data_IF_433425306803
#
_entry.id   IF_433425306803
#
_cell.length_a   1.000
_cell.length_b   1.000
_cell.length_c   1.000
_cell.angle_alpha   90.00
_cell.angle_beta   90.00
_cell.angle_gamma   90.00
#
_symmetry.space_group_name_H-M   'P 1'
#
loop_
_entity.id
_entity.type
_entity.pdbx_description
1 polymer ?
#
# COMPACT_ATOMS: atom_id res chain seq x y z
N UNK A 1 17.75 -16.82 -12.28
CA UNK A 1 16.38 -16.39 -10.92
C UNK A 1 15.36 -15.76 -12.16
N UNK A 2 14.15 -16.74 -11.76
CA UNK A 2 13.45 -16.02 -13.10
C UNK A 2 12.22 -16.92 -12.04
N UNK A 3 11.64 -16.61 -11.30
CA UNK A 3 10.76 -17.13 -10.49
C UNK A 3 9.07 -16.38 -10.36
N UNK A 4 9.43 -15.00 -10.53
CA UNK A 4 7.61 -14.12 -9.89
C UNK A 4 7.03 -13.85 -11.02
N UNK A 5 7.23 -14.05 -12.29
CA UNK A 5 6.82 -14.34 -13.34
C UNK A 5 5.99 -15.45 -13.79
N UNK A 6 6.69 -16.19 -13.31
CA UNK A 6 5.99 -18.18 -13.91
C UNK A 6 4.60 -17.85 -12.64
N UNK A 7 4.82 -17.44 -11.44
CA UNK A 7 3.72 -17.24 -10.82
C UNK A 7 2.57 -16.55 -11.09
N UNK A 8 2.73 -15.62 -11.87
CA UNK A 8 1.79 -14.60 -11.97
C UNK A 8 1.11 -15.16 -13.57
N UNK A 9 2.20 -15.47 -14.35
CA UNK A 9 1.70 -16.39 -16.05
C UNK A 9 0.82 -17.77 -15.37
N UNK A 10 0.60 -18.27 -14.30
CA UNK A 10 0.15 -19.23 -13.45
C UNK A 10 -1.38 -18.80 -13.44
N UNK A 11 -1.42 -17.65 -12.51
CA UNK A 11 -2.32 -17.25 -12.00
C UNK A 11 -3.10 -16.05 -13.08
N UNK A 12 -2.65 -15.58 -14.16
CA UNK A 12 -2.85 -15.37 -14.99
C UNK A 12 -4.20 -16.23 -16.09
N UNK A 13 -3.92 -17.53 -16.12
CA UNK A 13 -4.45 -19.02 -16.92
C UNK A 13 -5.28 -19.26 -15.77
N UNK A 14 -4.99 -19.61 -14.49
CA UNK A 14 -6.30 -19.84 -13.21
C UNK A 14 -7.36 -18.85 -13.60
N UNK A 15 -7.06 -17.52 -13.64
CA UNK A 15 -8.63 -16.52 -13.43
C UNK A 15 -8.72 -16.19 -14.94
N UNK A 16 -8.78 -16.89 -16.29
CA UNK A 16 -9.20 -16.99 -17.14
C UNK A 16 -9.95 -18.06 -17.89
N UNK A 17 -9.04 -19.29 -17.03
CA UNK A 17 -9.91 -20.84 -17.47
C UNK A 17 -11.01 -20.87 -16.55
N UNK A 18 -12.08 -20.99 -16.99
CA UNK A 18 -13.40 -21.39 -16.10
C UNK A 18 -13.54 -22.79 -15.75
N UNK A 19 -12.60 -23.62 -16.49
CA UNK A 19 -12.88 -25.44 -15.27
C UNK A 19 -11.75 -25.35 -14.53
N UNK A 20 -10.40 -24.65 -15.01
CA UNK A 20 -9.54 -24.41 -13.75
C UNK A 20 -9.99 -23.96 -12.21
N UNK A 21 -11.20 -22.77 -12.65
CA UNK A 21 -11.77 -21.71 -11.45
C UNK A 21 -12.64 -23.10 -10.86
N UNK A 22 -13.24 -23.80 -11.38
CA UNK A 22 -14.46 -24.89 -10.87
C UNK A 22 -13.45 -25.69 -10.13
N UNK A 23 -12.70 -26.10 -10.50
CA UNK A 23 -11.66 -27.35 -9.97
C UNK A 23 -10.77 -26.92 -8.74
N UNK A 24 -11.04 -25.54 -8.68
CA UNK A 24 -9.72 -24.92 -7.47
C UNK A 24 -10.61 -25.15 -6.16
N UNK A 25 -9.73 -25.74 -5.01
CA UNK A 25 -10.35 -25.62 -3.61
C UNK A 25 -10.16 -24.81 -2.87
N UNK A 26 -10.50 -23.99 -2.20
CA UNK A 26 -10.50 -22.82 -0.73
C UNK A 26 -8.93 -22.36 -0.52
N UNK A 27 -8.74 -24.02 0.24
CA UNK A 27 -7.49 -24.11 0.32
C UNK A 27 -6.59 -23.76 -0.50
N UNK A 28 -6.28 -24.92 -1.34
CA UNK A 28 -4.93 -24.25 -2.34
C UNK A 28 -5.50 -23.17 -3.33
N UNK A 29 -6.65 -21.97 -3.00
CA UNK A 29 -6.38 -20.85 -3.05
C UNK A 29 -5.89 -19.88 -2.43
N UNK A 30 -5.94 -20.36 -1.12
CA UNK A 30 -5.16 -19.69 0.23
C UNK A 30 -3.73 -19.60 -0.10
N UNK A 31 -3.57 -21.06 -0.64
CA UNK A 31 -1.59 -20.89 -0.64
C UNK A 31 -1.18 -20.39 -1.91
N UNK A 32 -1.78 -20.54 -2.64
CA UNK A 32 -1.88 -19.30 -4.12
C UNK A 32 -1.51 -18.18 -3.34
N UNK A 33 -2.59 -17.30 -2.72
CA UNK A 33 -2.36 -15.94 -2.05
C UNK A 33 -1.35 -15.88 -1.09
N UNK A 34 -0.99 -16.57 -0.01
CA UNK A 34 0.21 -16.38 0.81
C UNK A 34 1.44 -16.70 -0.25
N UNK A 35 1.55 -17.69 -1.23
CA UNK A 35 2.92 -17.26 -2.52
C UNK A 35 2.63 -15.94 -3.00
N UNK A 36 1.44 -15.40 -3.55
CA UNK A 36 1.34 -14.04 -4.31
C UNK A 36 1.44 -12.65 -3.16
N UNK A 37 1.96 -13.37 -1.93
CA UNK A 37 1.76 -12.35 -0.69
C UNK A 37 3.09 -12.00 -0.73
N UNK A 38 4.15 -13.38 -0.91
CA UNK A 38 5.41 -13.31 -0.41
C UNK A 38 6.31 -12.71 -1.53
N UNK A 39 5.91 -13.16 -2.79
CA UNK A 39 6.57 -12.47 -4.25
C UNK A 39 6.36 -11.06 -4.25
N UNK A 40 5.06 -10.70 -3.64
CA UNK A 40 5.37 -9.34 -3.66
C UNK A 40 5.94 -8.30 -2.57
N UNK A 41 6.05 -9.08 -1.48
CA UNK A 41 7.03 -8.60 -0.24
C UNK A 41 8.83 -8.73 -0.58
N UNK A 42 9.36 -10.30 -1.20
CA UNK A 42 10.16 -10.01 -1.73
C UNK A 42 10.50 -9.23 -3.00
N UNK A 43 9.81 -8.73 -3.81
CA UNK A 43 9.66 -7.64 -5.10
C UNK A 43 9.43 -5.98 -3.90
N UNK A 44 8.70 -5.71 -3.25
CA UNK A 44 9.20 -4.47 -2.05
C UNK A 44 10.72 -4.49 -1.85
N UNK A 45 11.31 -5.66 -1.09
CA UNK A 45 12.83 -5.78 -0.66
C UNK A 45 13.66 -5.28 -1.88
N UNK A 46 13.29 -5.61 -2.95
CA UNK A 46 14.56 -5.75 -4.35
C UNK A 46 14.35 -4.09 -4.18
N UNK A 47 13.28 -3.89 -4.63
CA UNK A 47 12.91 -2.23 -4.66
C UNK A 47 13.92 -1.33 -3.93
N UNK A 48 14.31 -2.05 -2.62
CA UNK A 48 14.64 -0.93 -1.51
C UNK A 48 16.61 -1.38 -1.71
N UNK A 49 16.72 -2.59 -2.27
CA UNK A 49 18.20 -3.33 -2.17
C UNK A 49 19.06 -2.45 -3.76
N UNK A 50 17.94 -2.14 -5.17
CA UNK A 50 18.49 -2.12 -6.20
C UNK A 50 18.37 -0.71 -6.49
N UNK A 51 18.39 0.52 -6.58
CA UNK A 51 17.73 1.75 -7.26
C UNK A 51 17.69 2.09 -8.60
N UNK A 52 18.36 1.09 -9.16
CA UNK A 52 19.23 1.35 -10.85
C UNK A 52 17.85 0.83 -11.40
N UNK A 53 17.45 -0.16 -11.77
CA UNK A 53 16.58 -0.74 -11.90
C UNK A 53 15.07 -0.48 -11.08
N UNK A 54 14.66 0.39 -10.75
CA UNK A 54 13.40 0.68 -9.72
C UNK A 54 11.96 0.38 -10.64
N UNK A 55 12.30 1.36 -11.95
CA UNK A 55 11.22 1.60 -12.68
C UNK A 55 10.48 0.32 -13.40
N UNK A 56 11.58 -0.96 -13.70
CA UNK A 56 11.34 -2.43 -14.16
C UNK A 56 10.28 -2.87 -12.60
N UNK A 57 11.17 -2.76 -11.69
CA UNK A 57 10.24 -3.49 -10.39
C UNK A 57 9.13 -2.94 -9.57
N UNK A 58 8.94 -1.82 -10.02
CA UNK A 58 7.54 -0.78 -9.50
C UNK A 58 6.48 -1.55 -10.69
N UNK A 59 6.98 -1.65 -12.11
CA UNK A 59 5.74 -1.69 -13.14
C UNK A 59 5.63 -3.38 -12.55
N UNK A 60 6.75 -4.11 -12.02
CA UNK A 60 6.46 -5.61 -11.69
C UNK A 60 5.73 -5.65 -10.54
N UNK A 61 5.36 -4.75 -9.14
CA UNK A 61 4.87 -4.34 -8.35
C UNK A 61 3.40 -4.29 -8.37
N UNK A 62 2.96 -3.35 -9.55
CA UNK A 62 1.76 -3.06 -10.29
C UNK A 62 1.26 -4.11 -10.67
N UNK A 63 1.89 -4.49 -11.59
CA UNK A 63 0.89 -5.69 -12.00
C UNK A 63 0.44 -6.90 -11.04
N UNK A 64 1.85 -7.38 -10.20
CA UNK A 64 1.74 -8.23 -9.20
C UNK A 64 0.60 -7.90 -8.25
N UNK A 65 0.32 -6.17 -7.90
CA UNK A 65 -1.15 -5.88 -7.31
C UNK A 65 -2.04 -5.98 -7.53
N UNK A 66 -1.97 -5.49 -8.98
CA UNK A 66 -3.35 -5.73 -9.92
C UNK A 66 -3.79 -7.42 -9.83
N UNK A 67 -2.90 -8.39 -10.13
CA UNK A 67 -3.63 -9.89 -9.94
C UNK A 67 -3.61 -10.17 -8.83
N UNK A 68 -3.30 -9.68 -7.21
CA UNK A 68 -4.14 -9.58 -6.14
C UNK A 68 -5.14 -9.49 -6.04
N UNK A 69 -5.79 -8.51 -6.51
CA UNK A 69 -6.64 -7.22 -6.35
C UNK A 69 -8.08 -8.49 -7.09
N UNK A 70 -7.68 -9.22 -8.38
CA UNK A 70 -8.21 -9.76 -8.78
C UNK A 70 -8.61 -11.22 -8.43
N UNK A 71 -7.37 -11.98 -7.85
CA UNK A 71 -7.72 -13.18 -6.89
C UNK A 71 -8.41 -13.12 -5.66
N UNK A 72 -8.31 -12.16 -4.73
CA UNK A 72 -8.90 -11.39 -3.90
C UNK A 72 -10.38 -11.71 -4.13
N UNK A 73 -10.63 -10.66 -4.96
CA UNK A 73 -12.33 -10.96 -5.70
C UNK A 73 -12.72 -12.87 -6.11
N UNK A 74 -12.02 -13.01 -6.62
CA UNK A 74 -12.09 -14.65 -7.17
C UNK A 74 -12.24 -15.47 -5.89
N UNK A 75 -11.21 -15.26 -4.94
CA UNK A 75 -11.14 -15.97 -3.66
C UNK A 75 -13.03 -15.49 -2.97
N UNK A 76 -13.27 -14.53 -2.92
CA UNK A 76 -14.28 -14.36 -2.10
C UNK A 76 -15.73 -14.68 -2.88
N UNK A 77 -15.65 -14.87 -4.24
CA UNK A 77 -17.05 -15.73 -5.39
C UNK A 77 -16.81 -16.99 -4.96
N UNK A 78 -15.96 -18.14 -5.12
CA UNK A 78 -15.52 -19.02 -4.43
C UNK A 78 -16.25 -19.69 -2.78
N UNK A 79 -15.19 -18.63 -2.35
CA UNK A 79 -16.19 -18.90 -0.79
C UNK A 79 -17.34 -18.77 -0.35
N UNK A 80 -17.87 -17.63 -1.37
CA UNK A 80 -19.53 -17.50 -1.26
C UNK A 80 -20.59 -18.87 -1.48
N UNK A 81 -19.89 -19.49 -3.13
CA UNK A 81 -20.18 -20.76 -3.97
C UNK A 81 -20.23 -21.66 -3.02
N UNK A 82 -19.44 -22.32 -2.17
CA UNK A 82 -19.00 -23.13 -1.47
C UNK A 82 -20.08 -22.83 -0.04
N UNK A 83 -19.81 -21.61 0.07
CA UNK A 83 -20.69 -21.72 1.62
C UNK A 83 -22.10 -21.76 0.76
N UNK A 84 -22.95 -21.22 -0.22
CA UNK A 84 -24.06 -21.38 -1.15
C UNK A 84 -24.62 -23.09 -0.82
N UNK A 85 -23.42 -23.58 -1.66
CA UNK A 85 -23.55 -25.01 -2.08
C UNK A 85 -24.16 -26.09 -0.37
N UNK A 86 -23.27 -25.48 0.33
CA UNK A 86 -23.40 -26.08 1.81
C UNK A 86 -24.84 -25.76 2.21
N UNK A 87 -25.23 -24.58 2.29
CA UNK A 87 -26.66 -24.22 2.74
C UNK A 87 -27.85 -25.13 2.00
N UNK A 88 -27.58 -25.00 0.70
CA UNK A 88 -28.48 -25.58 -0.33
C UNK A 88 -28.37 -27.15 -0.02
N UNK A 89 -27.20 -28.11 0.31
CA UNK A 89 -26.65 -29.06 0.49
C UNK A 89 -27.14 -29.69 1.72
N UNK A 90 -27.58 -28.82 2.67
CA UNK A 90 -28.24 -29.19 4.31
C UNK A 90 -29.51 -28.36 3.96
N UNK A 91 -30.31 -28.35 3.07
CA UNK A 91 -31.90 -28.68 3.20
C UNK A 91 -31.97 -30.01 2.86
N UNK A 92 -33.25 -30.36 4.22
CA UNK A 92 -33.12 -31.78 4.41
C UNK A 92 -34.01 -31.92 3.01
N UNK A 93 -33.65 -32.84 2.23
CA UNK A 93 -34.37 -33.23 1.34
C UNK A 93 -35.50 -34.09 1.89
N UNK A 94 -36.43 -33.97 3.03
CA UNK A 94 -37.62 -34.41 2.94
C UNK A 94 -38.52 -34.49 2.22
N UNK A 95 -39.16 -36.19 2.03
CA UNK A 95 -40.25 -36.14 1.08
C UNK A 95 -41.08 -34.99 1.86
N UNK A 96 -41.82 -34.31 0.57
CA UNK A 96 -43.41 -33.16 1.23
C UNK A 96 -44.57 -34.30 2.11
N UNK A 97 -44.36 -35.03 3.25
CA UNK A 97 -45.33 -35.28 4.11
C UNK A 97 -46.51 -34.45 4.42
N UNK A 98 -47.52 -34.03 3.59
CA UNK A 98 -48.36 -32.87 3.62
C UNK A 98 -48.94 -32.23 5.24
N UNK A 99 -48.01 -31.51 5.37
CA UNK A 99 -48.53 -30.88 6.70
C UNK A 99 -49.49 -30.00 6.47
N UNK A 100 -50.90 -30.32 7.49
CA UNK A 100 -51.88 -29.72 7.45
C UNK A 100 -51.80 -27.89 6.99
N UNK A 101 -52.37 -27.46 5.72
CA UNK A 101 -52.11 -26.21 5.37
C UNK A 101 -51.75 -25.52 6.05
N UNK A 102 -52.92 -25.04 7.56
CA UNK A 102 -52.61 -24.13 8.76
C UNK A 102 -51.38 -23.82 9.06
N UNK A 103 -50.64 -25.15 9.53
CA UNK A 103 -49.39 -25.60 10.62
C UNK A 103 -48.32 -24.58 9.51
N UNK A 104 -48.22 -25.05 8.23
CA UNK A 104 -47.27 -24.39 6.77
C UNK A 104 -47.74 -22.81 7.02
N UNK A 105 -49.17 -22.10 6.68
CA UNK A 105 -49.33 -20.73 6.86
C UNK A 105 -48.57 -20.20 8.02
N UNK A 106 -49.07 -20.60 9.08
CA UNK A 106 -48.26 -20.07 10.43
C UNK A 106 -47.01 -20.13 10.49
N UNK A 107 -46.12 -21.10 9.88
CA UNK A 107 -44.84 -21.55 9.78
C UNK A 107 -44.18 -19.96 8.77
N UNK A 108 -44.86 -20.18 7.48
CA UNK A 108 -44.75 -19.22 6.71
C UNK A 108 -44.93 -17.65 7.12
N UNK A 109 -45.87 -17.25 7.60
CA UNK A 109 -45.71 -16.27 8.80
C UNK A 109 -45.05 -16.37 9.34
N UNK A 110 -44.01 -16.47 10.00
CA UNK A 110 -43.41 -16.57 10.99
C UNK A 110 -41.59 -16.66 10.06
N UNK A 111 -41.49 -17.40 9.07
CA UNK A 111 -40.77 -17.14 8.70
C UNK A 111 -40.32 -15.62 7.83
N UNK A 112 -41.44 -15.33 7.05
CA UNK A 112 -42.05 -13.94 6.91
C UNK A 112 -41.09 -12.96 7.25
N UNK A 113 -42.13 -13.09 8.54
CA UNK A 113 -41.80 -11.85 10.16
C UNK A 113 -40.33 -12.08 10.37
N UNK A 114 -40.14 -13.07 10.47
CA UNK A 114 -37.98 -13.12 10.40
C UNK A 114 -36.79 -12.80 9.45
N UNK A 115 -37.30 -13.23 8.27
CA UNK A 115 -36.94 -12.61 6.68
C UNK A 115 -36.82 -10.85 6.65
N UNK A 116 -37.87 -10.33 7.06
CA UNK A 116 -38.07 -8.98 7.39
C UNK A 116 -37.33 -8.38 8.39
N UNK A 117 -37.35 -9.40 9.61
CA UNK A 117 -36.13 -8.92 10.51
C UNK A 117 -34.45 -8.48 9.97
N UNK A 118 -34.49 -9.62 9.45
CA UNK A 118 -32.87 -9.95 8.98
C UNK A 118 -32.50 -9.02 7.66
N UNK A 119 -33.59 -8.98 7.25
CA UNK A 119 -33.14 -7.48 5.92
C UNK A 119 -33.03 -6.17 6.48
N UNK A 120 -33.64 -6.03 7.63
CA UNK A 120 -33.79 -4.69 8.55
C UNK A 120 -32.55 -4.70 8.65
N UNK A 121 -31.93 -5.72 9.85
CA UNK A 121 -30.53 -5.69 10.15
C UNK A 121 -29.81 -6.01 9.13
N UNK A 122 -30.08 -6.56 8.00
CA UNK A 122 -28.96 -6.43 6.77
C UNK A 122 -28.86 -4.87 6.31
N UNK A 123 -29.82 -4.44 6.05
CA UNK A 123 -29.85 -2.48 5.97
C UNK A 123 -29.23 -1.54 6.87
N UNK A 124 -29.40 -2.05 7.80
CA UNK A 124 -28.50 -1.33 9.16
C UNK A 124 -27.00 -1.51 9.08
N UNK A 125 -26.41 -2.99 8.78
CA UNK A 125 -25.04 -3.37 8.61
C UNK A 125 -24.70 -2.61 7.56
N UNK A 126 -25.24 -2.39 6.05
CA UNK A 126 -24.80 -1.63 5.39
C UNK A 126 -24.86 -0.56 5.00
N UNK A 127 -25.96 0.65 5.89
CA UNK A 127 -25.36 1.96 6.03
C UNK A 127 -24.56 2.32 7.01
N UNK A 128 -24.08 1.35 8.18
CA UNK A 128 -22.69 1.88 8.84
C UNK A 128 -21.92 1.29 8.13
N UNK A 129 -21.89 0.45 7.34
CA UNK A 129 -20.67 0.49 5.91
C UNK A 129 -20.17 1.30 5.30
N UNK A 130 -21.62 1.97 4.96
CA UNK A 130 -21.86 3.26 3.92
C UNK A 130 -20.89 4.69 4.44
N UNK A 131 -21.49 4.51 5.85
CA UNK A 131 -20.79 5.57 7.00
C UNK A 131 -19.12 5.50 7.48
N UNK A 132 -19.24 4.35 7.77
CA UNK A 132 -17.38 3.88 7.58
C UNK A 132 -16.96 3.96 6.11
N UNK A 133 -17.58 3.95 5.00
CA UNK A 133 -16.67 4.26 4.06
C UNK A 133 -16.41 5.68 3.80
N UNK A 134 -17.37 6.54 4.01
CA UNK A 134 -17.50 7.53 4.13
C UNK A 134 -16.49 8.40 5.35
N UNK A 135 -16.27 7.96 6.29
CA UNK A 135 -15.51 8.33 7.43
C UNK A 135 -14.02 7.44 6.97
N UNK A 136 -13.94 6.53 5.87
CA UNK A 136 -12.40 6.50 5.97
C UNK A 136 -11.82 7.48 4.34
N UNK A 137 -13.08 7.61 3.49
CA UNK A 137 -12.85 8.79 2.59
C UNK A 137 -12.15 9.79 3.55
N UNK A 138 -12.97 10.74 3.99
CA UNK A 138 -12.40 11.43 4.92
C UNK A 138 -11.14 11.65 5.74
N UNK A 139 -10.77 10.30 5.89
CA UNK A 139 -9.71 10.19 6.79
C UNK A 139 -8.60 10.52 5.71
N UNK A 140 -8.51 9.70 5.15
CA UNK A 140 -7.77 9.53 3.20
C UNK A 140 -7.47 10.96 3.26
N UNK A 141 -8.18 11.72 3.07
CA UNK A 141 -8.70 13.02 2.62
C UNK A 141 -7.34 14.17 3.46
N UNK A 142 -8.08 13.89 4.78
CA UNK A 142 -7.13 14.54 5.77
C UNK A 142 -5.77 13.92 5.40
N UNK A 143 -5.45 12.77 5.38
CA UNK A 143 -4.12 12.51 5.39
C UNK A 143 -2.93 12.57 3.65
N UNK A 144 -3.88 12.88 3.14
CA UNK A 144 -3.48 14.06 1.94
C UNK A 144 -3.32 14.97 2.28
N UNK A 145 -3.90 15.48 2.74
CA UNK A 145 -3.68 17.15 2.96
C UNK A 145 -2.31 17.21 4.25
N UNK A 146 -2.04 16.55 5.57
CA UNK A 146 -1.31 16.47 6.00
C UNK A 146 -0.11 16.33 5.05
N UNK A 147 -0.04 15.33 4.28
CA UNK A 147 0.94 14.76 3.51
C UNK A 147 1.67 16.36 2.33
N UNK A 148 0.82 17.29 2.06
CA UNK A 148 0.55 18.13 1.70
C UNK A 148 1.76 18.93 2.33
N UNK A 149 1.21 19.25 3.42
CA UNK A 149 1.47 20.11 4.70
C UNK A 149 3.06 19.87 4.96
N UNK A 150 3.35 18.17 5.51
CA UNK A 150 4.78 18.24 5.09
C UNK A 150 5.65 18.05 4.44
N UNK A 151 5.30 18.65 2.63
CA UNK A 151 5.83 18.87 1.86
C UNK A 151 6.23 20.36 1.87
N UNK A 152 5.52 21.53 2.09
CA UNK A 152 5.61 22.72 2.76
C UNK A 152 6.65 22.71 3.65
N UNK A 153 5.93 22.32 4.66
CA UNK A 153 7.25 22.75 5.23
C UNK A 153 8.72 22.07 5.22
N UNK A 154 8.83 20.99 4.47
CA UNK A 154 10.22 20.36 4.29
C UNK A 154 10.87 21.59 3.36
N UNK A 155 9.76 21.97 1.92
CA UNK A 155 10.37 23.13 1.34
C UNK A 155 11.02 23.95 2.32
N UNK A 156 10.41 24.92 2.94
CA UNK A 156 10.82 25.94 3.80
C UNK A 156 11.88 25.60 4.21
N UNK A 157 11.81 24.25 5.21
CA UNK A 157 13.07 24.25 6.18
C UNK A 157 14.66 23.49 4.68
N UNK A 158 14.06 23.27 3.34
CA UNK A 158 15.55 23.15 2.97
C UNK A 158 15.77 24.28 2.32
N UNK A 159 14.90 25.13 2.25
CA UNK A 159 15.06 26.76 1.40
C UNK A 159 16.28 27.73 2.62
N UNK A 160 15.65 27.41 4.20
CA UNK A 160 16.47 27.41 5.43
C UNK A 160 17.96 26.62 5.71
N UNK A 161 18.29 25.78 4.85
CA UNK A 161 19.53 25.04 5.31
C UNK A 161 20.29 25.69 4.10
N UNK A 162 19.55 26.25 2.64
CA UNK A 162 20.40 26.50 1.72
C UNK A 162 20.66 27.93 1.99
N UNK A 163 19.91 28.78 2.42
CA UNK A 163 20.24 29.80 3.09
C UNK A 163 21.51 30.15 3.95
N UNK A 164 21.33 29.21 5.24
CA UNK A 164 22.16 29.38 6.31
C UNK A 164 23.76 28.52 5.85
N UNK A 165 23.42 27.97 4.78
CA UNK A 165 24.69 27.26 4.26
C UNK A 165 25.94 28.60 3.63
N UNK A 166 24.66 29.14 2.51
CA UNK A 166 25.06 30.29 1.73
C UNK A 166 25.76 31.34 3.02
N UNK A 167 24.74 31.54 3.97
CA UNK A 167 25.62 32.92 4.80
C UNK A 167 27.29 32.08 5.60
N UNK A 168 26.97 30.77 5.97
CA UNK A 168 28.37 30.38 6.49
C UNK A 168 29.79 30.63 5.52
N UNK A 169 29.23 30.37 3.87
CA UNK A 169 30.56 30.52 2.76
C UNK A 169 30.56 31.79 3.38
N UNK A 170 29.74 32.71 3.11
CA UNK A 170 30.18 34.38 2.97
C UNK A 170 30.75 34.63 4.19
N UNK A 171 30.56 34.40 4.95
CA UNK A 171 31.40 34.15 6.48
C UNK A 171 32.85 34.01 6.26
N UNK A 172 32.93 32.54 5.78
CA UNK A 172 33.99 32.01 5.65
C UNK A 172 34.77 32.96 4.63
N UNK A 173 34.35 33.16 3.24
CA UNK A 173 34.79 34.54 2.73
C UNK A 173 35.33 35.90 3.03
N UNK A 174 34.68 36.00 4.04
CA UNK A 174 34.83 37.42 4.74
C UNK A 174 36.07 37.28 5.40
N UNK A 175 36.23 36.34 6.32
CA UNK A 175 37.83 35.58 7.32
C UNK A 175 38.53 35.26 6.27
N UNK A 176 38.63 34.54 5.25
CA UNK A 176 39.71 34.67 4.38
C UNK A 176 40.20 36.35 3.58
N UNK A 177 39.62 36.61 3.02
CA UNK A 177 39.64 38.21 2.40
C UNK A 177 40.35 38.97 3.67
N UNK A 178 39.56 39.17 4.91
CA UNK A 178 40.74 39.83 5.90
C UNK A 178 41.73 39.22 6.05
N UNK A 179 41.76 37.77 6.16
CA UNK A 179 43.30 36.98 6.30
C UNK A 179 44.02 37.55 5.15
N UNK A 180 43.99 37.50 3.89
CA UNK A 180 44.45 38.10 2.92
C UNK A 180 45.56 39.42 3.36
N UNK A 181 44.45 40.20 3.40
CA UNK A 181 44.85 41.70 3.14
C UNK A 181 45.75 41.94 4.73
N UNK A 182 45.72 41.27 6.02
CA UNK A 182 46.40 41.32 7.14
C UNK A 182 47.76 40.85 6.73
N UNK A 183 47.42 39.76 5.75
CA UNK A 183 48.98 38.92 5.65
C UNK A 183 50.09 40.38 4.54
N UNK A 184 49.04 41.07 3.62
CA UNK A 184 49.46 41.65 2.78
C UNK A 184 50.17 42.70 3.38
N UNK A 185 49.43 43.58 4.37
CA UNK A 185 49.81 44.67 5.25
C UNK A 185 51.39 44.18 5.82
N UNK A 186 51.22 42.81 6.38
CA UNK A 186 52.26 42.56 7.48
C UNK A 186 53.39 42.80 6.29
N UNK A 187 53.27 42.27 5.47
CA UNK A 187 54.57 41.77 4.12
C UNK A 187 55.00 43.02 4.10
N UNK A 188 53.82 44.25 3.33
CA UNK A 188 54.48 45.33 3.05
C UNK A 188 55.05 46.45 4.34
N UNK A 189 54.96 46.34 5.37
CA UNK A 189 55.10 46.66 7.02
C UNK A 189 56.21 46.40 7.29
N UNK A 190 56.47 45.25 7.37
CA UNK A 190 57.68 44.08 7.46
C UNK A 190 58.73 43.44 6.88
N UNK A 191 59.10 44.01 6.08
CA UNK A 191 59.76 43.07 5.30
C UNK A 191 61.27 41.86 5.67
N UNK A 192 61.40 42.57 7.39
CA UNK A 192 62.36 41.30 8.23
C UNK A 192 61.70 40.23 8.32
N UNK A 193 60.23 40.06 8.83
CA UNK A 193 59.89 39.14 9.44
C UNK A 193 59.21 38.06 8.30
N UNK A 194 58.89 38.79 6.83
CA UNK A 194 58.91 37.71 5.93
C UNK A 194 59.86 37.03 4.95
N UNK A 195 60.94 37.27 5.31
CA UNK A 195 62.46 36.73 4.71
C UNK A 195 62.48 35.86 5.89
N UNK A 196 61.94 35.50 7.07
CA UNK A 196 62.16 34.60 8.18
C UNK A 196 60.71 33.75 7.86
N UNK A 197 60.28 33.53 7.80
CA UNK A 197 59.15 32.53 7.14
C UNK A 197 59.06 31.88 6.21
N UNK A 198 59.49 32.97 4.98
CA UNK A 198 60.23 32.37 3.31
C UNK A 198 61.35 31.40 3.46
N UNK A 199 61.84 31.07 5.03
CA UNK A 199 63.23 30.58 5.22
C UNK A 199 62.99 28.83 5.96
N UNK A 200 61.72 28.72 6.21
CA UNK A 200 60.75 27.99 7.51
C UNK A 200 60.09 26.99 6.58
N UNK A 201 59.87 27.46 5.68
CA UNK A 201 58.97 26.88 4.25
C UNK A 201 58.91 26.61 3.11
#
# INVERSE_FOLDING_TARGET
MAAPTSLYDRLTRLLEDKEAQAALTVKEGVVLQDQLAAALDRLRQKIREDPDDRDKWTAHKERGEALAKQWTGFMRKLRLTKEHENLVGKAPNKPLEKAPHVAVNQSLKRTQQTLALEMERAAQVQSRLGEGKAHLHQSNDKYAELTAELARTRKILHELQLQANKDRLWIGAGIALLSISVTIVVVERLPVLGYILSFIY
#
